data_IF_015392341225
#
_entry.id   IF_015392341225
#
_cell.length_a   1.000
_cell.length_b   1.000
_cell.length_c   1.000
_cell.angle_alpha   90.00
_cell.angle_beta   90.00
_cell.angle_gamma   90.00
#
_symmetry.space_group_name_H-M   'P 1'
#
loop_
_entity.id
_entity.type
_entity.pdbx_description
1 polymer ?
#
# COMPACT_ATOMS: atom_id res chain seq x y z
N UNK A 1 -4.77 -11.50 6.85
CA UNK A 1 -3.53 -10.19 5.60
C UNK A 1 -3.69 -10.93 3.67
N UNK A 2 -3.73 -12.14 4.02
CA UNK A 2 -3.88 -12.36 2.41
C UNK A 2 -5.34 -12.01 1.81
N UNK A 3 -6.59 -12.53 3.03
CA UNK A 3 -7.67 -11.99 2.35
C UNK A 3 -7.67 -10.49 2.03
N UNK A 4 -7.31 -9.15 2.86
CA UNK A 4 -7.13 -8.35 2.65
C UNK A 4 -6.60 -7.99 1.83
N UNK A 5 -5.57 -8.62 1.50
CA UNK A 5 -4.64 -8.34 -0.25
C UNK A 5 -5.46 -8.70 -1.28
N UNK A 6 -6.11 -9.99 -1.24
CA UNK A 6 -7.16 -10.62 -2.25
C UNK A 6 -8.33 -9.33 -2.27
N UNK A 7 -8.92 -9.06 -1.29
CA UNK A 7 -9.98 -8.01 -1.44
C UNK A 7 -9.28 -6.63 -1.87
N UNK A 8 -7.93 -6.47 -1.82
CA UNK A 8 -7.70 -4.73 -2.69
C UNK A 8 -7.23 -5.10 -3.76
N UNK A 9 -6.53 -5.85 -4.34
CA UNK A 9 -6.76 -6.32 -5.90
C UNK A 9 -7.89 -6.65 -6.59
N UNK A 10 -8.87 -7.38 -6.23
CA UNK A 10 -10.24 -7.53 -6.73
C UNK A 10 -10.78 -6.37 -6.72
N UNK A 11 -11.15 -5.37 -5.60
CA UNK A 11 -11.81 -4.08 -5.35
C UNK A 11 -11.65 -2.86 -5.90
N UNK A 12 -9.82 -2.74 -5.82
CA UNK A 12 -9.33 -1.37 -6.28
C UNK A 12 -9.08 -0.52 -4.82
N UNK A 13 -10.09 -1.04 -3.47
CA UNK A 13 -10.10 -0.73 -2.37
C UNK A 13 -8.65 -0.81 -1.60
N UNK A 14 -8.68 -0.11 -0.67
CA UNK A 14 -7.84 -0.95 0.69
C UNK A 14 -8.41 -1.91 1.25
N UNK A 15 -8.09 -3.40 1.29
CA UNK A 15 -8.43 -4.35 2.30
C UNK A 15 -7.54 -3.76 3.68
N UNK A 16 -8.77 -4.28 4.56
CA UNK A 16 -7.97 -4.13 5.67
C UNK A 16 -8.44 -5.59 6.95
N UNK A 17 -7.05 -5.54 7.53
CA UNK A 17 -7.14 -6.45 8.17
C UNK A 17 -6.73 -6.30 10.12
N UNK A 18 -7.01 -7.11 10.94
CA UNK A 18 -6.83 -7.24 12.16
C UNK A 18 -6.03 -8.63 12.75
N UNK A 19 -5.37 -7.97 13.53
CA UNK A 19 -4.96 -9.55 14.81
C UNK A 19 -4.53 -8.81 16.16
N UNK A 20 -4.58 -9.67 16.82
CA UNK A 20 -4.23 -9.58 18.37
C UNK A 20 -2.56 -9.55 18.34
N UNK A 21 -1.92 -8.99 19.26
CA UNK A 21 -0.69 -9.03 20.01
C UNK A 21 -0.11 -10.47 19.59
N UNK A 22 1.73 -10.59 19.47
CA UNK A 22 2.58 -11.61 19.82
C UNK A 22 2.30 -11.71 18.38
N UNK A 23 1.82 -13.85 18.56
CA UNK A 23 1.66 -14.74 17.70
C UNK A 23 0.13 -13.82 16.52
N UNK A 24 -0.62 -13.58 16.70
CA UNK A 24 -1.83 -12.55 15.82
C UNK A 24 -1.00 -11.83 15.23
N UNK A 25 -0.60 -11.02 15.48
CA UNK A 25 0.47 -9.77 14.65
C UNK A 25 1.41 -10.55 13.79
N UNK A 26 2.44 -11.10 14.35
CA UNK A 26 3.43 -12.03 13.58
C UNK A 26 2.87 -12.64 12.47
N UNK A 27 1.78 -13.45 12.65
CA UNK A 27 0.97 -14.03 11.44
C UNK A 27 0.73 -13.40 10.45
N UNK A 28 0.34 -12.30 10.69
CA UNK A 28 0.01 -11.25 9.05
C UNK A 28 1.49 -11.14 8.24
N UNK A 29 2.64 -11.44 8.89
CA UNK A 29 3.78 -10.42 8.06
C UNK A 29 4.15 -11.14 6.52
N UNK A 30 3.94 -12.56 6.68
CA UNK A 30 3.88 -13.27 5.03
C UNK A 30 3.12 -12.44 4.08
N UNK A 31 1.61 -12.52 4.96
CA UNK A 31 0.64 -11.17 3.77
C UNK A 31 0.65 -10.05 3.33
N UNK A 32 1.08 -9.13 4.34
CA UNK A 32 1.33 -7.91 4.72
C UNK A 32 3.22 -7.81 3.25
N UNK A 33 4.14 -8.90 3.90
CA UNK A 33 5.26 -8.76 3.05
C UNK A 33 4.80 -8.81 1.56
N UNK A 34 3.65 -10.03 1.14
CA UNK A 34 3.53 -10.36 -0.26
C UNK A 34 2.56 -8.99 -0.68
N UNK A 35 1.48 -8.21 -0.21
CA UNK A 35 1.10 -6.68 -0.80
C UNK A 35 2.52 -5.77 -0.67
N UNK A 36 3.14 -5.91 -0.04
CA UNK A 36 4.21 -4.71 -0.24
C UNK A 36 4.81 -5.02 -1.38
N UNK A 37 5.24 -6.68 -2.08
CA UNK A 37 6.16 -6.27 -3.36
C UNK A 37 5.16 -6.06 -4.16
N UNK A 38 4.07 -6.27 -4.27
CA UNK A 38 2.67 -6.16 -4.93
C UNK A 38 2.29 -4.98 -5.01
N UNK A 39 2.22 -4.25 -4.74
CA UNK A 39 1.86 -3.07 -4.32
C UNK A 39 0.43 -2.73 -3.91
N UNK A 40 0.45 -3.43 -3.11
CA UNK A 40 -1.29 -3.63 -2.93
C UNK A 40 -1.77 -2.68 -1.64
N UNK A 41 -2.66 -1.95 -1.52
CA UNK A 41 -2.76 -1.27 -0.87
C UNK A 41 -4.02 -2.30 0.63
N UNK A 42 -2.61 -2.67 1.63
CA UNK A 42 -3.27 -3.53 3.05
C UNK A 42 -3.21 -2.35 4.28
N UNK A 43 -4.08 -2.47 4.99
CA UNK A 43 -4.21 -1.45 6.06
C UNK A 43 -4.12 -2.66 7.32
N UNK A 44 -3.30 -2.78 7.83
CA UNK A 44 -3.21 -3.63 8.96
C UNK A 44 -3.35 -3.01 10.37
N UNK A 45 -4.01 -3.84 11.04
CA UNK A 45 -4.16 -2.78 13.06
C UNK A 45 -3.76 -4.45 13.59
N UNK A 46 -2.73 -4.09 14.60
CA UNK A 46 -1.99 -5.20 15.30
C UNK A 46 -2.29 -4.26 17.20
N UNK A 47 -3.28 -5.57 17.41
CA UNK A 47 -3.24 -5.11 19.08
C UNK A 47 -1.16 -5.33 19.88
N UNK A 48 -1.62 -4.59 21.28
CA UNK A 48 -0.39 -4.70 21.70
C UNK A 48 -0.49 -4.57 23.23
N UNK A 49 0.46 -5.08 23.71
CA UNK A 49 0.54 -5.28 25.08
C UNK A 49 0.24 -3.68 25.81
N UNK A 50 -0.40 -3.27 26.80
CA UNK A 50 -0.51 -1.88 27.74
C UNK A 50 0.97 -1.15 28.23
N UNK A 51 1.36 -0.54 26.99
CA UNK A 51 2.52 0.73 27.15
C UNK A 51 2.85 1.38 28.83
N UNK A 52 1.48 1.10 29.79
CA UNK A 52 1.70 1.29 31.22
C UNK A 52 0.83 0.46 31.75
N UNK A 53 1.74 -0.42 32.94
CA UNK A 53 0.79 -0.87 34.09
C UNK A 53 0.98 0.93 35.27
N UNK A 54 0.19 0.97 36.00
CA UNK A 54 -0.06 2.28 36.91
C UNK A 54 0.83 1.68 37.86
N UNK A 55 1.33 0.22 38.01
CA UNK A 55 2.30 0.08 39.23
C UNK A 55 3.90 -0.70 39.10
N UNK A 56 4.42 -0.57 37.57
CA UNK A 56 4.69 -1.23 37.04
C UNK A 56 5.80 -0.42 35.91
N UNK A 57 7.32 -0.43 35.44
CA UNK A 57 8.07 0.14 34.59
C UNK A 57 7.93 -0.32 33.43
N UNK A 58 7.08 -1.02 33.15
CA UNK A 58 7.73 -1.95 31.76
C UNK A 58 6.76 -1.58 30.72
N UNK A 59 8.08 -1.10 30.03
CA UNK A 59 7.60 -0.90 28.55
C UNK A 59 7.49 -1.90 27.50
N UNK A 60 7.20 -1.13 26.73
CA UNK A 60 6.99 -2.32 25.01
C UNK A 60 8.64 -2.84 24.80
N UNK A 61 8.46 -3.98 24.42
CA UNK A 61 9.83 -4.88 24.07
C UNK A 61 10.87 -5.62 25.47
N UNK A 62 10.01 -5.69 26.42
CA UNK A 62 10.45 -6.06 27.22
C UNK A 62 10.03 -7.69 27.84
N UNK A 63 9.75 -9.02 26.95
CA UNK A 63 9.22 -10.13 27.50
C UNK A 63 7.93 -10.12 28.15
N UNK A 64 6.95 -9.22 27.97
CA UNK A 64 5.33 -9.31 28.07
C UNK A 64 5.08 -10.51 27.27
N UNK A 65 4.41 -11.35 28.46
CA UNK A 65 3.20 -12.55 27.50
C UNK A 65 2.56 -12.08 26.33
N UNK A 66 2.87 -12.44 25.34
CA UNK A 66 2.79 -12.67 24.14
C UNK A 66 2.85 -10.88 23.39
N UNK A 67 3.84 -10.60 24.02
CA UNK A 67 4.62 -9.56 23.27
C UNK A 67 5.51 -9.88 22.18
N UNK A 68 5.32 -9.04 20.58
CA UNK A 68 6.52 -9.26 19.43
C UNK A 68 6.27 -7.70 18.98
N UNK A 69 7.61 -7.20 18.91
CA UNK A 69 8.10 -5.46 18.08
C UNK A 69 7.77 -6.12 16.81
N UNK A 70 6.31 -6.07 16.82
CA UNK A 70 5.90 -5.90 15.57
C UNK A 70 5.89 -4.45 14.54
N UNK A 71 6.36 -3.47 15.04
CA UNK A 71 7.02 -2.03 14.49
C UNK A 71 8.31 -2.39 13.72
N UNK A 72 9.35 -3.21 14.34
CA UNK A 72 10.36 -3.54 14.07
C UNK A 72 10.42 -4.73 12.80
N UNK A 73 9.26 -5.31 13.21
CA UNK A 73 9.48 -6.79 12.29
C UNK A 73 8.49 -6.24 10.63
N UNK A 74 7.72 -5.24 11.23
CA UNK A 74 6.72 -4.66 9.71
C UNK A 74 7.77 -3.72 8.91
N UNK A 75 8.39 -3.06 9.55
CA UNK A 75 9.40 -1.86 8.80
C UNK A 75 9.59 -2.13 7.30
N UNK A 76 10.64 -2.97 6.99
CA UNK A 76 10.72 -3.75 5.91
C UNK A 76 10.02 -3.92 4.95
N UNK A 77 8.81 -4.61 5.38
CA UNK A 77 7.77 -4.84 4.80
C UNK A 77 6.81 -3.71 4.63
N UNK A 78 6.60 -2.69 4.91
CA UNK A 78 5.65 -1.68 4.67
C UNK A 78 5.87 -0.29 4.77
N UNK A 79 5.11 0.51 3.89
CA UNK A 79 5.38 1.81 3.39
C UNK A 79 5.02 2.63 4.93
N UNK A 80 4.35 2.52 6.07
CA UNK A 80 4.38 3.19 7.24
C UNK A 80 4.07 1.81 8.05
N UNK A 81 4.62 2.42 9.67
CA UNK A 81 4.37 1.62 10.31
C UNK A 81 4.05 2.71 11.72
N UNK A 82 3.26 2.54 12.68
CA UNK A 82 3.22 3.25 13.78
C UNK A 82 2.69 2.41 14.90
N UNK A 83 3.14 2.82 16.46
CA UNK A 83 2.47 2.46 17.28
C UNK A 83 1.98 3.76 17.99
N UNK A 84 0.14 3.57 17.84
CA UNK A 84 -0.24 4.65 18.97
C UNK A 84 -0.42 5.38 20.22
N UNK A 85 -0.17 6.11 20.55
CA UNK A 85 0.90 6.19 22.02
C UNK A 85 -0.33 6.91 23.44
N UNK A 86 -1.69 7.23 22.50
CA UNK A 86 -2.93 7.60 23.12
C UNK A 86 -3.86 7.43 22.38
N UNK A 87 -5.21 7.53 22.93
CA UNK A 87 -6.16 7.46 22.36
C UNK A 87 -6.92 8.80 21.41
N UNK A 88 -6.72 9.83 21.55
CA UNK A 88 -6.72 10.79 20.38
C UNK A 88 -6.02 11.01 19.66
N UNK A 89 -5.09 10.14 19.48
CA UNK A 89 -4.25 10.24 18.14
C UNK A 89 -4.82 9.17 17.02
N UNK A 90 -5.65 8.29 17.73
CA UNK A 90 -6.24 7.16 16.97
C UNK A 90 -6.80 8.04 15.49
N UNK A 91 -7.57 8.89 15.20
CA UNK A 91 -8.31 9.54 14.19
C UNK A 91 -7.37 9.60 13.48
N UNK A 92 -6.34 10.13 13.65
CA UNK A 92 -5.34 11.06 12.50
C UNK A 92 -4.21 9.69 12.08
N UNK A 93 -3.87 8.83 13.05
CA UNK A 93 -3.18 7.26 12.86
C UNK A 93 -3.71 6.74 11.35
N UNK A 94 -5.19 6.55 11.67
CA UNK A 94 -6.26 5.90 10.70
C UNK A 94 -6.06 6.76 9.41
N UNK A 95 -6.64 7.70 9.50
CA UNK A 95 -6.47 8.76 8.14
C UNK A 95 -5.69 8.96 7.35
N UNK A 96 -4.37 8.73 8.26
CA UNK A 96 -2.88 8.51 8.04
C UNK A 96 -2.22 7.09 7.15
N UNK A 97 -2.81 6.05 7.46
CA UNK A 97 -2.71 5.16 7.09
C UNK A 97 -3.66 4.47 6.12
N UNK A 98 -4.60 5.10 5.63
CA UNK A 98 -5.38 5.23 4.40
C UNK A 98 -4.39 6.03 3.27
N UNK A 99 -4.37 7.15 3.69
CA UNK A 99 -4.18 8.03 3.19
C UNK A 99 -2.42 7.62 1.92
N UNK A 100 -1.39 7.21 3.21
CA UNK A 100 -0.24 6.44 2.52
C UNK A 100 -0.41 5.02 2.14
N UNK A 101 -1.18 3.95 2.67
CA UNK A 101 -1.75 3.35 1.80
C UNK A 101 -1.97 3.25 0.18
N UNK A 102 -3.01 4.20 0.29
CA UNK A 102 -3.46 4.07 -1.23
C UNK A 102 -2.93 5.48 -2.54
N UNK A 103 -1.86 6.68 -1.77
CA UNK A 103 -1.38 6.95 -2.53
C UNK A 103 -0.12 6.92 -2.90
N UNK A 104 0.28 7.36 -3.97
CA UNK A 104 1.58 7.68 -4.69
C UNK A 104 1.83 5.67 -5.69
N UNK A 105 2.75 5.30 -4.79
CA UNK A 105 2.58 3.53 -5.14
C UNK A 105 2.29 3.04 -3.93
N UNK A 106 1.28 1.93 -4.00
CA UNK A 106 0.05 1.60 -3.41
C UNK A 106 0.99 0.94 -2.19
N UNK A 107 0.74 0.39 -1.04
CA UNK A 107 1.14 -0.49 0.09
C UNK A 107 0.71 -0.55 0.92
N UNK A 108 1.01 -1.73 2.09
CA UNK A 108 0.64 -2.18 3.30
C UNK A 108 1.13 -0.61 4.05
N UNK A 109 0.50 -0.47 5.20
CA UNK A 109 0.06 0.48 5.91
C UNK A 109 0.12 -0.31 7.76
N UNK A 110 0.83 -0.90 8.54
CA UNK A 110 0.38 -1.27 9.77
C UNK A 110 1.03 -0.19 10.96
N UNK A 111 -0.52 -0.33 11.89
CA UNK A 111 -1.20 0.37 13.02
C UNK A 111 -0.98 -0.49 13.99
N UNK A 112 0.10 -0.45 14.81
CA UNK A 112 -0.39 -1.17 16.22
C UNK A 112 -0.88 -0.01 17.37
N UNK A 113 -1.71 -1.06 18.27
CA UNK A 113 -3.04 -0.55 19.07
C UNK A 113 -2.79 -0.84 20.46
N UNK A 114 -1.70 -0.23 21.27
CA UNK A 114 -1.85 -0.53 22.62
C UNK A 114 -2.86 -1.12 23.27
N UNK A 115 -3.09 -1.83 24.24
CA UNK A 115 -4.40 -1.96 25.15
C UNK A 115 -4.83 -1.31 25.75
N UNK A 116 -3.86 -0.18 26.66
CA UNK A 116 -4.32 1.38 26.97
C UNK A 116 -4.70 1.99 26.17
N UNK A 117 -3.89 2.28 24.85
CA UNK A 117 -5.02 3.44 23.94
C UNK A 117 -6.34 3.25 23.23
N UNK A 118 -6.49 1.53 23.49
CA UNK A 118 -8.35 0.88 23.05
C UNK A 118 -9.02 1.14 24.32
N UNK A 119 -8.53 1.04 25.47
CA UNK A 119 -9.52 1.03 26.09
C UNK A 119 -9.78 3.57 27.22
N UNK A 120 -8.61 3.57 26.78
CA UNK A 120 -8.63 5.36 27.30
C UNK A 120 -10.12 5.88 26.32
N UNK A 121 -10.33 7.07 27.36
CA UNK A 121 -11.65 7.69 26.67
C UNK A 121 -10.34 9.02 26.00
N UNK A 122 -10.84 9.91 25.24
CA UNK A 122 -10.20 10.60 24.72
C UNK A 122 -11.32 11.25 23.81
N UNK A 123 -11.24 12.93 23.73
CA UNK A 123 -12.13 13.45 22.38
C UNK A 123 -11.15 13.43 21.17
N UNK A 124 -12.54 13.01 20.50
CA UNK A 124 -11.92 12.48 18.97
C UNK A 124 -12.06 14.00 18.35
N UNK A 125 -10.47 14.38 17.70
CA UNK A 125 -10.73 14.80 16.61
C UNK A 125 -10.78 14.73 15.02
N UNK A 126 -11.24 15.42 14.11
CA UNK A 126 -11.33 15.03 13.18
C UNK A 126 -10.94 15.62 11.71
N UNK A 127 -8.95 16.07 11.75
CA UNK A 127 -8.40 16.77 10.55
C UNK A 127 -9.27 17.06 9.29
N UNK A 128 -9.79 17.88 8.69
CA UNK A 128 -9.71 17.77 7.35
C UNK A 128 -8.97 17.58 6.75
N UNK A 129 -7.77 17.61 6.52
CA UNK A 129 -6.39 17.11 5.47
C UNK A 129 -5.50 16.04 6.31
N UNK A 130 -4.67 15.97 5.76
CA UNK A 130 -3.43 15.21 5.79
C UNK A 130 -1.98 15.77 5.40
N UNK A 131 -1.46 15.85 6.31
CA UNK A 131 0.38 16.70 5.76
C UNK A 131 1.17 16.04 6.34
N UNK A 132 2.37 15.63 5.37
CA UNK A 132 3.19 14.59 5.50
C UNK A 132 4.67 15.23 5.31
N UNK A 133 5.07 15.80 6.26
CA UNK A 133 6.37 16.46 5.73
C UNK A 133 7.48 15.45 4.87
N UNK A 134 7.72 16.16 3.77
CA UNK A 134 8.75 15.36 2.69
C UNK A 134 7.73 13.64 1.80
N UNK A 135 6.45 14.04 2.39
CA UNK A 135 5.65 12.90 1.14
C UNK A 135 4.30 14.12 0.76
N UNK A 136 4.79 14.40 -0.82
CA UNK A 136 4.13 14.79 -2.01
C UNK A 136 4.18 13.97 -3.55
N UNK A 137 3.32 13.17 -3.06
CA UNK A 137 3.05 11.69 -4.54
C UNK A 137 2.56 12.93 -5.59
N UNK A 138 3.31 13.05 -6.73
CA UNK A 138 3.04 13.80 -8.15
C UNK A 138 2.67 12.76 -9.27
N UNK A 139 1.35 13.21 -9.49
CA UNK A 139 0.60 12.52 -10.78
C UNK A 139 0.98 13.09 -11.81
N UNK A 140 1.12 14.29 -12.11
CA UNK A 140 1.09 14.95 -13.23
C UNK A 140 2.82 14.95 -13.96
N UNK A 141 2.80 14.00 -15.11
CA UNK A 141 4.27 13.97 -15.50
C UNK A 141 4.59 15.56 -16.03
N UNK A 142 6.09 15.56 -16.24
CA UNK A 142 6.86 16.74 -16.57
C UNK A 142 6.63 16.82 -17.77
N UNK A 143 6.20 18.05 -18.45
CA UNK A 143 5.35 17.94 -20.32
C UNK A 143 6.88 17.79 -20.65
N UNK A 144 8.07 18.25 -21.28
CA UNK A 144 9.66 17.99 -21.22
C UNK A 144 10.01 16.46 -22.08
N UNK A 145 9.52 15.81 -20.42
CA UNK A 145 9.88 14.22 -20.57
C UNK A 145 8.76 13.50 -21.44
N UNK A 146 7.75 13.99 -21.04
CA UNK A 146 6.70 13.28 -22.15
C UNK A 146 6.58 13.67 -23.87
N UNK A 147 7.38 14.95 -23.95
CA UNK A 147 7.48 15.57 -25.29
C UNK A 147 8.76 14.44 -25.77
N UNK A 148 9.97 14.18 -25.13
CA UNK A 148 10.86 13.59 -25.63
C UNK A 148 10.70 12.06 -25.32
N UNK A 149 9.78 11.12 -24.50
CA UNK A 149 8.80 9.64 -24.84
C UNK A 149 8.24 9.94 -25.81
N UNK A 150 7.83 10.83 -26.63
CA UNK A 150 6.77 11.01 -27.87
C UNK A 150 7.48 10.57 -29.05
N UNK A 151 8.77 12.08 -28.53
CA UNK A 151 9.78 11.73 -30.03
C UNK A 151 10.37 10.12 -29.82
N UNK A 152 10.85 10.09 -29.54
CA UNK A 152 11.55 8.77 -29.29
C UNK A 152 10.56 7.05 -29.57
N UNK A 153 9.53 7.47 -29.31
CA UNK A 153 8.06 6.20 -29.92
C UNK A 153 7.87 6.62 -30.89
N UNK A 154 7.97 7.90 -31.65
CA UNK A 154 7.30 7.75 -33.09
C UNK A 154 8.51 7.74 -33.66
N UNK A 155 9.47 7.64 -33.37
CA UNK A 155 10.61 7.62 -34.12
C UNK A 155 11.09 5.94 -34.07
N UNK A 156 10.60 5.19 -33.35
CA UNK A 156 11.00 3.93 -33.45
C UNK A 156 10.68 2.78 -34.50
N UNK A 157 11.85 2.11 -34.89
CA UNK A 157 10.83 1.16 -35.90
C UNK A 157 10.47 -0.15 -35.82
N UNK A 158 10.53 -0.39 -34.73
CA UNK A 158 9.98 -1.82 -33.95
C UNK A 158 9.73 -1.35 -32.68
N UNK A 159 8.94 -0.86 -32.27
CA UNK A 159 8.49 -0.73 -30.68
C UNK A 159 7.82 -1.89 -30.15
N UNK A 160 7.83 -1.92 -29.04
CA UNK A 160 6.84 -3.11 -28.13
C UNK A 160 6.80 -2.06 -26.49
N UNK A 161 5.95 -2.57 -26.01
CA UNK A 161 5.05 -2.40 -24.73
C UNK A 161 5.30 -3.36 -24.18
N UNK A 162 6.37 -3.40 -22.83
CA UNK A 162 5.76 -4.12 -21.67
C UNK A 162 4.82 -3.14 -21.04
N UNK A 163 3.87 -4.07 -20.17
CA UNK A 163 2.93 -3.56 -19.70
C UNK A 163 2.64 -3.83 -17.96
N UNK A 164 2.78 -3.07 -17.31
CA UNK A 164 2.85 -3.74 -15.97
C UNK A 164 1.95 -3.28 -14.68
N UNK A 165 1.81 -4.01 -13.56
CA UNK A 165 0.87 -3.51 -12.88
C UNK A 165 0.38 -2.43 -12.36
N UNK A 166 1.30 -1.24 -12.96
CA UNK A 166 0.85 0.57 -12.99
C UNK A 166 -0.07 1.02 -13.61
N UNK A 167 -0.39 -0.03 -14.38
CA UNK A 167 -1.27 0.42 -15.70
C UNK A 167 -2.71 0.43 -14.99
N UNK A 168 -2.72 -0.73 -14.31
CA UNK A 168 -3.98 -1.51 -13.21
C UNK A 168 -4.34 -0.47 -12.42
N UNK A 169 -3.17 0.14 -11.60
CA UNK A 169 -3.41 1.01 -10.88
C UNK A 169 -4.07 2.43 -10.90
N UNK A 170 -3.37 2.42 -12.19
CA UNK A 170 -3.56 4.27 -12.32
C UNK A 170 -4.42 3.77 -13.63
N UNK A 171 -5.41 2.99 -13.66
CA UNK A 171 -6.83 2.85 -14.42
C UNK A 171 -6.56 3.80 -16.07
N UNK A 172 -5.41 2.88 -16.51
CA UNK A 172 -5.01 3.30 -17.93
C UNK A 172 -4.93 2.49 -18.79
N UNK A 173 -5.32 1.46 -18.67
CA UNK A 173 -6.20 0.45 -19.77
C UNK A 173 -6.54 0.79 -21.17
N UNK A 174 -7.42 1.66 -21.14
CA UNK A 174 -7.87 2.67 -22.37
C UNK A 174 -7.22 3.60 -23.32
N UNK A 175 -5.97 4.16 -22.12
CA UNK A 175 -5.00 4.82 -22.83
C UNK A 175 -3.53 3.50 -23.49
N UNK A 176 -3.85 2.36 -22.91
CA UNK A 176 -2.73 1.55 -22.78
C UNK A 176 -3.20 1.05 -24.59
N UNK A 177 -4.29 1.04 -24.62
CA UNK A 177 -4.73 0.20 -25.86
C UNK A 177 -4.92 1.07 -27.07
N UNK A 178 -5.49 2.68 -26.72
CA UNK A 178 -5.12 3.54 -27.79
C UNK A 178 -3.69 3.98 -28.31
N UNK A 179 -2.85 3.73 -27.49
CA UNK A 179 -1.12 3.92 -27.41
C UNK A 179 -0.71 2.93 -28.17
N UNK A 180 -1.45 1.58 -27.76
CA UNK A 180 -0.42 0.22 -28.36
C UNK A 180 -1.07 -0.13 -30.25
N UNK A 181 -2.45 0.70 -30.37
CA UNK A 181 -3.32 0.66 -31.88
C UNK A 181 -2.23 2.07 -32.68
N UNK A 182 -2.55 3.41 -32.47
CA UNK A 182 -1.43 4.12 -32.45
C UNK A 182 -0.38 3.92 -33.21
N UNK A 183 0.53 3.21 -32.55
CA UNK A 183 2.23 2.64 -32.34
C UNK A 183 2.23 1.69 -33.50
N UNK A 184 1.02 0.88 -33.70
CA UNK A 184 0.96 -0.79 -34.06
C UNK A 184 2.30 -1.43 -33.66
N UNK A 185 2.38 -1.29 -32.09
CA UNK A 185 3.17 -1.94 -31.13
C UNK A 185 2.89 -2.82 -30.60
N UNK A 186 3.17 -4.32 -30.42
CA UNK A 186 2.84 -5.27 -29.59
C UNK A 186 2.79 -5.19 -28.29
N UNK A 187 1.97 -6.00 -27.18
CA UNK A 187 2.01 -5.01 -25.94
C UNK A 187 2.20 -7.05 -25.45
N UNK A 188 3.04 -6.43 -24.39
CA UNK A 188 3.28 -7.77 -23.29
C UNK A 188 3.02 -7.52 -22.31
N UNK A 189 2.84 -8.61 -21.32
CA UNK A 189 1.97 -8.10 -19.71
C UNK A 189 2.83 -8.91 -19.04
N UNK A 190 3.68 -8.04 -17.83
CA UNK A 190 3.78 -8.72 -16.52
C UNK A 190 2.59 -9.37 -15.80
N UNK A 191 3.17 -10.42 -14.92
CA UNK A 191 2.55 -10.96 -14.37
C UNK A 191 1.37 -10.37 -13.67
N UNK A 192 2.03 -8.87 -13.07
CA UNK A 192 1.08 -7.91 -12.31
C UNK A 192 0.26 -6.60 -13.32
N UNK A 193 0.42 -7.04 -14.36
CA UNK A 193 -0.34 -6.84 -15.81
C UNK A 193 -1.10 -7.17 -16.33
N UNK A 194 -1.26 -8.52 -15.93
CA UNK A 194 -2.23 -9.64 -16.12
C UNK A 194 -3.50 -8.43 -16.57
N UNK A 195 -4.63 -8.58 -17.67
CA UNK A 195 -5.70 -7.99 -17.47
C UNK A 195 -5.88 -6.39 -17.98
N UNK A 196 -4.52 -5.75 -18.11
CA UNK A 196 -4.51 -4.68 -18.72
C UNK A 196 -4.35 -4.36 -19.96
N UNK A 197 -4.50 -5.23 -20.61
CA UNK A 197 -4.64 -4.97 -21.77
C UNK A 197 -5.55 -6.24 -22.62
N UNK A 198 -6.73 -6.27 -23.04
CA UNK A 198 -6.99 -7.28 -23.93
C UNK A 198 -5.94 -8.71 -24.83
N UNK A 199 -6.44 -9.70 -23.89
CA UNK A 199 -5.65 -10.97 -24.26
C UNK A 199 -5.96 -11.77 -25.79
N UNK A 200 -7.18 -11.20 -26.25
CA UNK A 200 -7.55 -11.55 -27.70
C UNK A 200 -7.11 -10.14 -29.06
N UNK A 201 -6.38 -9.78 -28.48
CA UNK A 201 -6.13 -8.28 -29.29
C UNK A 201 -4.97 -8.80 -30.16
N UNK A 202 -4.87 -8.21 -31.27
CA UNK A 202 -3.83 -9.02 -32.37
C UNK A 202 -2.38 -8.24 -32.00
N UNK A 203 -2.59 -7.03 -30.96
CA UNK A 203 -1.03 -6.83 -30.43
C UNK A 203 -0.76 -7.57 -29.49
N UNK A 204 -1.42 -8.19 -28.56
CA UNK A 204 -0.95 -8.88 -27.54
C UNK A 204 0.17 -10.38 -27.81
N UNK A 205 0.80 -10.03 -27.08
CA UNK A 205 1.88 -11.35 -27.11
C UNK A 205 2.02 -12.32 -25.67
N UNK A 206 1.33 -11.78 -24.63
CA UNK A 206 0.50 -12.30 -23.87
C UNK A 206 1.76 -11.91 -22.47
N UNK A 207 2.14 -13.03 -21.57
CA UNK A 207 2.80 -12.62 -20.58
C UNK A 207 4.08 -13.30 -20.39
#
# INVERSE_FOLDING_TARGET
>A
AHAADGYARASGKPGLCMATSGPGATNLVTGIANAYMDSSPVIAFTGQVSTHTPNSSYMIGRDAFQEADIIGISTPITKYNAQVKNAAEIPHAIKMAFYLATTGRPGPVLIDLPKNTQTDTAEMEFSDGIEIRGYKPKYNPHPLQVKKATELLVGAQKPIVLAGGGVITSNASAELLELAELLMAPVATTLMGKGCFPEDHPLSTGN
#
